data_IF_761542333043
#
_entry.id   IF_761542333043
#
_cell.length_a   1.000
_cell.length_b   1.000
_cell.length_c   1.000
_cell.angle_alpha   90.00
_cell.angle_beta   90.00
_cell.angle_gamma   90.00
#
_symmetry.space_group_name_H-M   'P 1'
#
loop_
_entity.id
_entity.type
_entity.pdbx_description
1 polymer ?
#
# COMPACT_ATOMS: atom_id res chain seq x y z
N UNK A 1 19.17 -45.17 6.14
CA UNK A 1 18.46 -44.72 4.69
C UNK A 1 17.35 -43.01 5.85
N UNK A 2 17.66 -42.53 5.62
CA UNK A 2 16.87 -41.31 6.23
C UNK A 2 15.87 -41.12 5.60
N UNK A 3 14.82 -41.00 6.40
CA UNK A 3 13.25 -40.33 5.92
C UNK A 3 13.05 -39.11 5.96
N UNK A 4 14.25 -38.25 5.56
CA UNK A 4 14.06 -36.90 5.56
C UNK A 4 13.14 -36.21 4.68
N UNK A 5 12.10 -35.81 4.15
CA UNK A 5 10.98 -35.18 3.23
C UNK A 5 11.90 -34.12 2.09
N UNK A 6 11.98 -34.03 0.99
CA UNK A 6 12.83 -33.30 0.05
C UNK A 6 12.83 -31.88 0.10
N UNK A 7 11.80 -31.55 1.30
CA UNK A 7 11.88 -30.12 1.15
C UNK A 7 12.54 -29.88 2.51
N UNK A 8 12.78 -30.76 3.61
CA UNK A 8 13.19 -30.32 5.05
C UNK A 8 14.98 -30.77 4.21
N UNK A 9 15.51 -31.14 3.28
CA UNK A 9 16.64 -31.59 2.64
C UNK A 9 17.21 -30.03 2.27
N UNK A 10 16.43 -28.99 1.24
CA UNK A 10 16.56 -27.79 0.69
C UNK A 10 16.39 -27.15 1.81
N UNK A 11 15.89 -27.47 3.04
CA UNK A 11 15.71 -26.13 3.94
C UNK A 11 17.36 -26.16 4.87
N UNK A 12 17.96 -27.09 4.75
CA UNK A 12 19.04 -27.68 5.74
C UNK A 12 20.12 -27.24 4.55
N UNK A 13 20.10 -26.99 3.51
CA UNK A 13 21.11 -26.75 1.54
C UNK A 13 20.93 -24.84 2.51
N UNK A 14 19.94 -24.17 2.62
CA UNK A 14 19.91 -23.05 2.73
C UNK A 14 20.55 -22.68 3.83
N UNK A 15 20.35 -23.37 5.05
CA UNK A 15 20.50 -22.72 6.45
C UNK A 15 21.74 -23.59 6.68
N UNK A 16 22.58 -24.32 5.80
CA UNK A 16 24.48 -24.37 5.91
C UNK A 16 24.85 -22.84 6.32
N UNK A 17 25.52 -23.33 7.73
CA UNK A 17 26.50 -22.18 7.93
C UNK A 17 25.51 -21.20 9.27
N UNK A 18 24.55 -21.71 9.84
CA UNK A 18 23.80 -20.76 10.40
C UNK A 18 23.12 -21.43 11.42
N UNK A 19 23.20 -20.85 12.73
CA UNK A 19 22.27 -21.13 13.84
C UNK A 19 21.36 -21.08 13.85
N UNK A 20 20.49 -22.02 14.62
CA UNK A 20 19.10 -21.72 14.96
C UNK A 20 18.57 -20.92 15.66
N UNK A 21 19.64 -19.69 16.08
CA UNK A 21 19.45 -18.34 16.78
C UNK A 21 19.66 -17.61 15.16
N UNK A 22 20.10 -17.60 14.83
CA UNK A 22 20.48 -16.50 13.38
C UNK A 22 19.25 -16.73 12.28
N UNK A 23 19.11 -18.07 12.26
CA UNK A 23 17.70 -18.08 11.79
C UNK A 23 16.63 -17.31 11.60
N UNK A 24 16.47 -17.58 13.36
CA UNK A 24 15.25 -17.03 14.07
C UNK A 24 15.00 -15.73 13.72
N UNK A 25 15.90 -15.05 14.31
CA UNK A 25 16.27 -13.68 14.22
C UNK A 25 16.05 -13.74 12.48
N UNK A 26 16.57 -14.33 11.62
CA UNK A 26 16.06 -13.67 10.53
C UNK A 26 14.97 -13.90 9.95
N UNK A 27 13.92 -14.78 10.22
CA UNK A 27 12.77 -14.62 9.91
C UNK A 27 11.79 -14.38 11.03
N UNK A 28 12.03 -13.79 12.17
CA UNK A 28 11.27 -13.85 13.38
C UNK A 28 10.58 -14.58 14.07
N UNK A 29 11.20 -16.13 13.88
CA UNK A 29 11.05 -16.93 14.42
C UNK A 29 11.65 -17.33 15.88
N UNK A 30 10.63 -17.95 17.16
CA UNK A 30 11.58 -18.40 17.68
C UNK A 30 12.90 -19.68 17.36
N UNK A 31 13.96 -19.83 18.20
CA UNK A 31 14.88 -20.99 17.70
C UNK A 31 14.23 -22.11 17.53
N UNK A 32 13.62 -22.28 19.17
CA UNK A 32 13.14 -23.51 19.24
C UNK A 32 12.37 -23.90 18.12
N UNK A 33 11.47 -23.24 17.46
CA UNK A 33 10.29 -23.55 16.60
C UNK A 33 11.28 -23.54 15.16
N UNK A 34 12.22 -23.45 14.58
CA UNK A 34 13.28 -23.20 13.70
C UNK A 34 14.22 -24.40 13.92
N UNK A 35 14.50 -25.08 15.14
CA UNK A 35 14.88 -26.16 15.54
C UNK A 35 13.62 -27.22 15.40
N UNK A 36 12.54 -27.37 15.42
CA UNK A 36 11.22 -28.15 15.33
C UNK A 36 11.22 -27.97 13.78
N UNK A 37 11.33 -27.14 12.96
CA UNK A 37 11.29 -27.22 11.48
C UNK A 37 12.27 -28.08 10.91
N UNK A 38 13.91 -27.86 11.13
CA UNK A 38 14.37 -28.52 10.87
C UNK A 38 14.77 -29.69 10.63
N UNK A 39 13.81 -30.20 11.93
CA UNK A 39 13.66 -31.55 12.45
C UNK A 39 12.82 -32.67 11.84
N UNK A 40 12.02 -32.27 10.87
CA UNK A 40 11.07 -32.78 10.07
C UNK A 40 9.43 -32.01 10.57
N UNK A 41 9.89 -31.27 11.66
CA UNK A 41 8.06 -30.59 11.65
C UNK A 41 7.60 -29.44 10.73
N UNK A 42 6.07 -29.48 9.71
CA UNK A 42 6.04 -28.93 8.84
C UNK A 42 6.24 -27.38 9.13
N UNK A 43 7.25 -26.82 8.37
CA UNK A 43 7.10 -24.94 8.36
C UNK A 43 5.89 -24.63 7.74
N UNK A 44 5.43 -22.99 8.67
CA UNK A 44 4.22 -22.04 8.36
C UNK A 44 5.08 -21.87 6.86
N UNK A 45 3.77 -21.38 6.17
CA UNK A 45 3.99 -20.29 5.26
C UNK A 45 4.92 -19.06 4.89
N UNK A 46 4.28 -18.04 6.42
CA UNK A 46 4.98 -17.09 7.03
C UNK A 46 6.57 -17.85 7.23
N UNK A 47 7.02 -18.58 7.49
CA UNK A 47 8.44 -18.71 7.80
C UNK A 47 9.26 -19.09 6.36
N UNK A 48 8.95 -20.18 5.45
CA UNK A 48 9.25 -20.46 4.00
C UNK A 48 9.44 -18.68 3.72
N UNK A 49 8.42 -17.87 3.60
CA UNK A 49 8.41 -16.80 2.75
C UNK A 49 9.20 -15.63 3.79
N UNK A 50 9.24 -15.74 4.94
CA UNK A 50 10.25 -14.70 5.20
C UNK A 50 11.90 -15.25 4.80
N UNK A 51 12.26 -16.22 5.37
CA UNK A 51 13.39 -16.55 4.55
C UNK A 51 13.26 -17.01 2.82
N UNK A 52 12.45 -17.01 2.12
CA UNK A 52 12.98 -16.63 0.82
C UNK A 52 13.18 -15.67 0.26
N UNK A 53 12.73 -14.59 1.16
CA UNK A 53 12.89 -13.20 1.16
C UNK A 53 14.19 -12.79 1.61
N UNK A 54 14.31 -13.08 2.63
CA UNK A 54 15.75 -12.65 3.38
C UNK A 54 17.26 -13.31 2.51
N UNK A 55 17.14 -14.20 2.36
CA UNK A 55 17.76 -15.35 1.75
C UNK A 55 18.17 -15.60 0.08
N UNK A 56 17.06 -14.15 -0.64
CA UNK A 56 17.06 -14.43 -2.10
C UNK A 56 16.60 -15.46 -2.95
N UNK A 57 15.87 -16.35 -2.61
CA UNK A 57 15.19 -18.42 -2.93
C UNK A 57 14.57 -17.91 -3.04
N UNK A 58 14.40 -18.92 -4.56
CA UNK A 58 13.17 -19.00 -5.22
C UNK A 58 12.11 -20.09 -4.47
N UNK A 59 11.13 -19.00 -3.99
CA UNK A 59 10.15 -20.28 -3.07
C UNK A 59 9.96 -21.93 -4.16
N UNK A 60 9.47 -21.52 -5.71
CA UNK A 60 9.30 -22.63 -6.43
C UNK A 60 10.09 -23.97 -6.40
N UNK A 61 11.64 -23.45 -6.44
CA UNK A 61 12.81 -24.36 -6.05
C UNK A 61 12.70 -24.86 -4.56
N UNK A 62 12.26 -24.11 -3.73
CA UNK A 62 12.03 -24.39 -1.93
C UNK A 62 10.90 -25.85 -2.35
N UNK A 63 10.23 -25.53 -2.56
CA UNK A 63 8.92 -26.17 -2.36
C UNK A 63 8.84 -27.01 -3.84
N UNK A 64 9.73 -26.92 -4.72
CA UNK A 64 9.22 -28.36 -5.85
C UNK A 64 10.55 -28.71 -6.14
N UNK A 65 11.69 -28.59 -5.52
CA UNK A 65 13.37 -28.62 -6.31
C UNK A 65 13.21 -28.43 -7.90
N UNK A 66 12.36 -27.62 -8.17
CA UNK A 66 12.62 -26.92 -9.58
C UNK A 66 13.23 -26.02 -10.05
N UNK A 67 13.81 -25.56 -11.01
CA UNK A 67 14.59 -24.22 -11.73
C UNK A 67 15.31 -23.81 -10.79
N UNK A 68 15.91 -22.58 -10.79
CA UNK A 68 16.95 -22.27 -10.26
C UNK A 68 16.83 -21.77 -8.78
N UNK A 69 17.76 -21.84 -7.69
CA UNK A 69 17.54 -21.88 -6.30
C UNK A 69 17.47 -20.17 -5.87
N UNK A 70 18.11 -19.18 -6.45
CA UNK A 70 18.27 -18.02 -6.24
C UNK A 70 17.16 -17.38 -7.38
N UNK A 71 16.64 -16.18 -6.42
CA UNK A 71 15.50 -15.72 -7.29
C UNK A 71 16.17 -14.76 -8.15
N UNK A 72 17.37 -14.15 -7.85
CA UNK A 72 18.05 -13.00 -9.17
C UNK A 72 18.68 -14.12 -10.45
N UNK A 73 18.66 -15.14 -10.51
CA UNK A 73 18.86 -16.52 -11.32
C UNK A 73 17.24 -17.04 -11.93
N UNK A 74 16.25 -16.34 -11.92
CA UNK A 74 15.13 -16.83 -12.27
C UNK A 74 14.95 -15.46 -13.46
N UNK A 75 15.22 -14.20 -12.90
CA UNK A 75 15.75 -13.53 -14.26
C UNK A 75 16.25 -13.46 -15.03
N UNK A 76 17.39 -14.04 -14.81
CA UNK A 76 18.32 -14.46 -16.06
C UNK A 76 18.09 -15.45 -16.90
N UNK A 77 17.26 -16.60 -16.37
CA UNK A 77 16.73 -17.48 -16.65
C UNK A 77 15.84 -16.85 -18.09
N UNK A 78 14.88 -16.56 -17.36
CA UNK A 78 13.54 -15.83 -18.11
C UNK A 78 14.20 -14.89 -18.80
N UNK A 79 14.59 -14.34 -18.91
CA UNK A 79 15.81 -13.09 -20.00
C UNK A 79 16.40 -14.15 -21.00
N UNK A 80 16.65 -15.22 -21.19
CA UNK A 80 17.40 -16.18 -22.18
C UNK A 80 15.85 -16.74 -22.96
N UNK A 81 15.26 -17.26 -22.03
CA UNK A 81 14.04 -17.98 -22.78
C UNK A 81 13.05 -16.84 -23.48
N UNK A 82 13.02 -15.74 -22.65
CA UNK A 82 12.12 -14.65 -23.76
C UNK A 82 12.57 -14.35 -24.57
N UNK A 83 11.11 -14.43 -25.92
CA UNK A 83 10.91 -13.91 -27.06
C UNK A 83 11.38 -12.18 -27.08
N UNK A 84 11.87 -11.18 -27.92
CA UNK A 84 11.72 -10.28 -28.10
C UNK A 84 10.62 -9.66 -27.87
N UNK A 85 9.46 -10.04 -28.60
CA UNK A 85 8.21 -9.78 -28.22
C UNK A 85 7.62 -9.38 -26.74
N UNK A 86 8.15 -11.24 -26.23
CA UNK A 86 7.23 -10.48 -24.50
C UNK A 86 8.44 -9.72 -24.10
N UNK A 87 9.47 -9.12 -23.94
CA UNK A 87 10.14 -8.42 -23.80
C UNK A 87 9.68 -6.86 -23.47
N UNK A 88 9.60 -6.58 -25.07
CA UNK A 88 8.92 -5.58 -25.35
C UNK A 88 7.91 -5.22 -24.78
N UNK A 89 6.90 -6.30 -24.51
CA UNK A 89 5.43 -6.22 -24.05
C UNK A 89 5.63 -5.89 -22.53
N UNK A 90 6.48 -6.44 -21.86
CA UNK A 90 6.69 -6.51 -19.93
C UNK A 90 7.63 -5.08 -20.13
N UNK A 91 8.21 -4.67 -21.02
CA UNK A 91 9.09 -3.12 -20.82
C UNK A 91 7.53 -2.41 -21.06
N UNK A 92 6.67 -2.17 -22.27
CA UNK A 92 5.49 -1.43 -22.28
C UNK A 92 5.15 -1.06 -20.93
N UNK A 93 4.46 -2.23 -20.27
CA UNK A 93 3.75 -2.54 -19.25
C UNK A 93 4.19 -1.70 -17.98
N UNK A 94 5.67 -2.22 -18.14
CA UNK A 94 6.65 -1.12 -16.78
C UNK A 94 6.73 -0.18 -16.98
N UNK A 95 7.03 0.70 -17.94
CA UNK A 95 6.99 2.08 -18.48
C UNK A 95 5.08 2.58 -18.42
N UNK A 96 4.16 1.76 -18.46
CA UNK A 96 2.96 2.44 -18.30
C UNK A 96 2.36 2.31 -16.91
N UNK A 97 3.29 1.46 -15.75
CA UNK A 97 2.95 1.59 -14.37
C UNK A 97 4.12 2.50 -13.68
N UNK A 98 4.70 2.74 -13.95
CA UNK A 98 5.71 4.06 -14.46
C UNK A 98 5.30 5.06 -13.83
N UNK A 99 4.74 5.58 -15.57
CA UNK A 99 3.90 6.75 -15.81
C UNK A 99 3.03 6.98 -14.37
N UNK A 100 1.76 5.76 -14.31
CA UNK A 100 1.20 5.92 -13.45
C UNK A 100 1.30 6.41 -12.08
N UNK A 101 2.45 5.93 -11.91
CA UNK A 101 3.01 6.38 -10.07
C UNK A 101 3.48 7.66 -10.47
N UNK A 102 4.14 8.27 -11.81
CA UNK A 102 4.84 9.43 -11.59
C UNK A 102 3.28 10.55 -11.56
N UNK A 103 2.31 10.11 -12.15
CA UNK A 103 0.78 10.83 -11.82
C UNK A 103 0.24 11.12 -10.77
N UNK A 104 0.27 9.66 -9.95
CA UNK A 104 0.23 10.12 -8.44
C UNK A 104 0.91 10.37 -7.57
N UNK A 105 2.40 11.15 -7.80
CA UNK A 105 3.37 11.68 -7.35
C UNK A 105 3.53 13.32 -7.42
N UNK A 106 2.57 13.20 -9.12
CA UNK A 106 2.48 14.85 -9.32
C UNK A 106 1.29 15.52 -8.22
N UNK A 107 0.57 14.86 -8.57
CA UNK A 107 -0.71 14.90 -8.09
C UNK A 107 -0.95 15.43 -6.51
N UNK A 108 0.14 14.08 -5.55
CA UNK A 108 0.47 14.83 -4.33
C UNK A 108 1.28 15.72 -3.70
N UNK A 109 2.03 16.35 -4.86
CA UNK A 109 3.03 17.60 -4.98
C UNK A 109 2.09 18.31 -4.91
N UNK A 110 0.49 18.57 -6.12
CA UNK A 110 0.13 19.60 -6.07
C UNK A 110 -0.78 19.91 -5.33
N UNK A 111 -1.17 19.20 -4.41
CA UNK A 111 -2.03 19.26 -3.53
C UNK A 111 -1.57 19.51 -2.07
N UNK A 112 -0.08 18.73 -1.81
CA UNK A 112 1.29 20.05 -0.78
C UNK A 112 0.87 21.52 -1.21
N UNK A 113 1.14 21.27 -2.36
CA UNK A 113 1.48 23.01 -2.80
C UNK A 113 0.89 24.01 -2.43
N UNK A 114 -0.68 23.63 -3.00
CA UNK A 114 -2.08 23.89 -2.83
C UNK A 114 -1.72 24.34 -1.15
N UNK A 115 -2.09 23.55 -0.31
CA UNK A 115 -1.95 23.06 1.35
C UNK A 115 -1.01 24.67 1.60
N UNK A 116 -0.13 24.18 1.09
CA UNK A 116 1.29 25.52 1.60
C UNK A 116 0.99 26.84 1.35
N UNK A 117 -0.02 27.06 0.02
CA UNK A 117 -0.03 28.69 -0.32
C UNK A 117 -1.10 28.82 0.88
N UNK A 118 -2.11 28.09 0.83
CA UNK A 118 -3.43 28.25 1.90
C UNK A 118 -2.76 28.71 3.21
N UNK A 119 -1.81 27.69 3.73
CA UNK A 119 -1.59 28.21 4.93
C UNK A 119 -0.19 29.77 4.97
N UNK A 120 0.13 30.07 3.55
CA UNK A 120 0.85 31.41 3.79
C UNK A 120 0.30 32.37 3.06
N UNK A 121 -0.87 32.32 2.93
CA UNK A 121 -1.61 33.33 2.97
C UNK A 121 -1.93 34.24 3.79
N UNK A 122 -1.69 35.58 3.81
CA UNK A 122 -1.53 36.36 5.03
C UNK A 122 -3.40 36.60 5.69
N UNK A 123 -3.47 36.72 6.60
CA UNK A 123 -4.80 36.92 6.83
C UNK A 123 -5.46 38.10 5.83
N UNK A 124 -6.57 38.05 5.13
CA UNK A 124 -6.83 38.79 4.72
C UNK A 124 -7.74 39.49 5.22
N UNK A 125 -7.68 40.88 5.69
CA UNK A 125 -8.40 41.58 6.85
C UNK A 125 -9.68 41.90 6.81
N UNK A 126 -10.71 41.59 7.55
CA UNK A 126 -12.05 41.10 6.90
C UNK A 126 -12.26 42.34 6.08
N UNK A 127 -13.35 41.73 5.29
CA UNK A 127 -13.72 42.60 3.80
C UNK A 127 -14.82 43.52 4.29
N UNK A 128 -14.11 45.01 4.80
CA UNK A 128 -15.49 45.57 5.31
C UNK A 128 -16.39 45.89 4.05
N UNK A 129 -17.52 45.10 3.89
CA UNK A 129 -18.33 45.57 2.98
C UNK A 129 -18.82 46.46 3.43
N UNK A 130 -18.83 47.67 2.54
CA UNK A 130 -19.18 49.32 2.66
C UNK A 130 -20.80 48.86 2.92
N UNK A 131 -21.86 49.24 3.93
CA UNK A 131 -23.20 48.95 4.02
C UNK A 131 -24.07 49.38 2.97
N UNK A 132 -23.55 50.16 2.00
CA UNK A 132 -24.32 50.83 0.42
C UNK A 132 -24.81 50.17 0.43
N UNK A 133 -24.53 48.82 -0.56
CA UNK A 133 -25.01 48.17 -1.22
C UNK A 133 -26.47 47.34 -0.70
N UNK A 134 -26.82 47.70 0.10
CA UNK A 134 -28.29 46.95 0.94
C UNK A 134 -29.39 47.44 0.37
N UNK A 135 -29.34 48.97 0.28
CA UNK A 135 -30.52 49.98 0.00
C UNK A 135 -30.86 49.85 -1.63
N UNK A 136 -30.61 49.01 -2.82
CA UNK A 136 -31.02 49.55 -3.80
C UNK A 136 -31.72 47.76 -4.61
N UNK A 137 -32.30 46.45 -3.25
CA UNK A 137 -33.20 45.60 -3.93
C UNK A 137 -34.33 45.83 -3.52
N UNK A 138 -35.15 46.79 -2.63
CA UNK A 138 -35.96 46.74 -2.53
C UNK A 138 -37.51 47.17 -3.46
N UNK A 139 -36.63 47.83 -4.81
CA UNK A 139 -37.98 47.91 -5.77
C UNK A 139 -38.59 47.23 -7.09
N UNK A 140 -37.62 46.33 -7.47
CA UNK A 140 -38.11 45.72 -8.62
C UNK A 140 -38.46 44.12 -8.50
N UNK A 141 -40.09 44.57 -8.19
CA UNK A 141 -41.52 43.97 -7.90
C UNK A 141 -42.29 43.82 -9.54
N UNK A 142 -42.65 42.99 -10.18
CA UNK A 142 -43.47 42.49 -10.34
C UNK A 142 -43.23 43.14 -12.70
N UNK A 143 -43.14 41.99 -13.19
CA UNK A 143 -44.18 42.14 -14.51
C UNK A 143 -43.55 39.95 -15.36
N UNK A 144 -45.28 39.49 -15.54
CA UNK A 144 -45.31 38.80 -16.72
C UNK A 144 -45.00 37.42 -15.79
N UNK A 145 -45.88 36.37 -15.75
CA UNK A 145 -46.52 35.52 -16.34
C UNK A 145 -46.76 35.35 -17.57
N UNK A 146 -45.74 33.96 -18.47
CA UNK A 146 -46.46 34.17 -19.84
C UNK A 146 -45.98 32.67 -20.32
N UNK A 147 -46.72 31.17 -20.32
CA UNK A 147 -46.99 30.33 -21.19
C UNK A 147 -45.23 30.01 -21.94
N UNK A 148 -44.82 28.97 -22.07
CA UNK A 148 -44.72 27.70 -22.85
C UNK A 148 -44.89 26.15 -22.86
N UNK A 149 -45.39 25.96 -23.24
CA UNK A 149 -45.83 23.32 -22.78
C UNK A 149 -44.76 23.45 -24.04
N UNK A 150 -44.50 22.02 -23.75
CA UNK A 150 -44.17 20.29 -24.70
C UNK A 150 -43.26 20.26 -24.06
N UNK A 151 -42.78 19.22 -23.96
CA UNK A 151 -42.36 17.53 -24.57
C UNK A 151 -40.74 17.47 -24.44
N UNK A 152 -40.20 16.48 -24.06
CA UNK A 152 -40.59 15.41 -23.85
C UNK A 152 -39.68 14.51 -22.82
N UNK A 153 -39.86 13.15 -22.57
CA UNK A 153 -39.40 11.58 -22.81
C UNK A 153 -38.16 11.48 -22.51
N UNK A 154 -37.50 10.90 -21.32
CA UNK A 154 -37.51 9.17 -21.78
C UNK A 154 -36.77 9.00 -20.08
N UNK A 155 -37.48 7.52 -19.51
CA UNK A 155 -36.89 6.72 -19.28
C UNK A 155 -36.09 5.86 -18.48
N UNK A 156 -36.10 5.00 -17.26
CA UNK A 156 -35.35 3.95 -16.50
C UNK A 156 -34.95 4.27 -15.66
N UNK A 157 -34.90 4.35 -14.59
CA UNK A 157 -35.66 3.01 -13.63
C UNK A 157 -34.34 1.91 -13.00
N UNK A 158 -34.64 2.05 -11.91
CA UNK A 158 -34.69 0.96 -11.03
C UNK A 158 -34.69 1.33 -9.04
N UNK A 159 -35.97 0.40 -8.64
CA UNK A 159 -35.55 0.19 -7.31
C UNK A 159 -35.06 -0.59 -6.99
N UNK A 160 -34.36 0.22 -5.65
CA UNK A 160 -33.31 -0.51 -4.73
C UNK A 160 -33.82 -0.63 -2.90
N UNK A 161 -34.29 -1.69 -1.96
CA UNK A 161 -35.00 -1.36 -1.51
C UNK A 161 -34.37 -1.04 -0.05
N UNK A 162 -35.06 -0.28 1.01
CA UNK A 162 -34.81 -0.07 2.81
C UNK A 162 -34.52 -1.08 3.05
N UNK A 163 -33.93 -0.58 4.05
CA UNK A 163 -34.26 -1.67 6.07
C UNK A 163 -33.02 -2.89 6.38
N UNK A 164 -32.50 -2.57 7.32
CA UNK A 164 -31.60 -3.10 7.71
C UNK A 164 -31.09 -2.81 8.83
N UNK A 165 -31.41 -1.68 9.94
CA UNK A 165 -30.71 -1.77 10.66
C UNK A 165 -31.09 -2.72 11.72
N UNK A 166 -29.51 -2.83 12.23
CA UNK A 166 -29.39 -4.15 13.15
C UNK A 166 -27.83 -3.81 14.42
N UNK A 167 -28.27 -3.50 15.28
CA UNK A 167 -26.81 -3.86 16.38
C UNK A 167 -25.74 -3.37 16.37
N UNK A 168 -25.23 -2.05 17.13
CA UNK A 168 -24.46 -1.78 17.92
C UNK A 168 -24.56 -3.51 19.14
N UNK A 169 -23.09 -4.00 19.23
CA UNK A 169 -22.60 -4.98 20.29
C UNK A 169 -21.08 -3.85 20.51
N UNK A 170 -21.72 -3.39 21.74
CA UNK A 170 -20.26 -2.77 22.40
C UNK A 170 -18.70 -3.75 22.53
N UNK A 171 -17.92 -3.46 22.60
CA UNK A 171 -16.71 -4.07 22.86
C UNK A 171 -15.41 -3.08 22.99
N UNK A 172 -15.03 -3.39 24.43
CA UNK A 172 -14.04 -2.35 25.64
C UNK A 172 -12.76 -2.37 24.72
N UNK A 173 -11.90 -1.42 24.04
CA UNK A 173 -10.47 -1.99 24.14
C UNK A 173 -10.02 -0.59 23.15
N UNK A 174 -10.49 0.25 23.22
CA UNK A 174 -9.73 1.36 21.96
C UNK A 174 -8.66 1.96 22.38
N UNK A 175 -7.07 1.48 22.62
CA UNK A 175 -6.18 2.31 22.97
C UNK A 175 -5.83 3.15 21.83
N UNK A 176 -5.89 4.53 22.09
CA UNK A 176 -6.00 5.36 21.28
C UNK A 176 -4.28 5.69 20.64
N UNK A 177 -4.74 5.27 18.82
CA UNK A 177 -3.64 5.07 17.82
C UNK A 177 -3.59 6.76 17.48
N UNK A 178 -1.96 7.08 18.27
CA UNK A 178 -1.60 8.29 17.69
C UNK A 178 -1.44 8.64 16.49
N UNK A 179 -2.27 9.85 15.83
CA UNK A 179 -1.92 10.39 14.44
C UNK A 179 -0.69 9.99 13.89
N UNK A 180 -0.23 9.78 12.66
CA UNK A 180 0.92 8.89 11.76
C UNK A 180 2.13 9.98 11.91
N UNK A 181 1.74 11.66 11.86
CA UNK A 181 2.68 12.35 11.52
C UNK A 181 3.93 12.78 13.21
N UNK A 182 2.70 12.19 14.50
CA UNK A 182 3.43 12.16 15.56
C UNK A 182 4.90 11.18 15.93
N UNK A 183 4.57 10.02 15.16
CA UNK A 183 5.14 9.15 15.06
C UNK A 183 6.70 9.02 14.38
N UNK A 184 6.41 10.27 12.97
CA UNK A 184 8.15 10.35 12.74
C UNK A 184 8.67 11.81 13.49
N UNK A 185 7.71 12.64 13.89
CA UNK A 185 8.91 13.48 14.88
C UNK A 185 9.24 12.75 15.75
N UNK A 186 9.41 11.66 16.33
CA UNK A 186 9.90 10.92 18.20
C UNK A 186 10.93 10.39 17.03
N UNK A 187 11.08 9.72 15.69
CA UNK A 187 12.26 8.99 15.39
C UNK A 187 13.13 9.45 14.70
N UNK A 188 12.64 11.32 14.19
CA UNK A 188 13.74 11.99 14.08
C UNK A 188 14.61 12.63 15.31
N UNK A 189 14.11 12.66 16.49
CA UNK A 189 14.65 12.85 17.38
C UNK A 189 15.45 12.13 17.95
N UNK A 190 15.76 10.93 17.96
CA UNK A 190 15.91 9.84 18.84
C UNK A 190 17.77 9.41 17.55
N UNK A 191 17.74 10.30 16.78
CA UNK A 191 19.38 10.15 15.90
C UNK A 191 20.64 10.57 16.91
N UNK A 192 21.88 9.68 17.03
CA UNK A 192 22.44 9.84 17.61
C UNK A 192 23.26 10.93 16.97
N UNK A 193 23.98 11.96 16.95
CA UNK A 193 24.54 13.03 16.25
C UNK A 193 26.22 12.43 16.13
N UNK A 194 26.46 11.82 15.47
CA UNK A 194 27.58 11.24 15.14
C UNK A 194 28.78 12.66 14.97
N UNK A 195 29.73 12.74 15.66
CA UNK A 195 30.61 13.84 15.46
C UNK A 195 31.62 13.86 14.50
N UNK A 196 32.15 14.48 14.34
CA UNK A 196 33.40 14.87 12.79
C UNK A 196 34.44 14.22 13.94
N UNK A 197 35.08 12.75 13.66
CA UNK A 197 36.49 12.71 14.27
C UNK A 197 37.37 12.72 12.47
#
# INVERSE_FOLDING_TARGET
MSTESPLHDRLHDIAEGMSYRELGELTGTNAETVRRYMQGQSPSVEFLTALCRRKGINAQWLLTGSGPMRSADIKVASLREANFGELLSAMAISLELLRERLDRVERFVHTLETRLRAQNLPAQPPVVIPAEIRSSRAEAGRVSSQERSHEGQSHSGSDGPAVGNGNTEAQPGARAVRPRATRIADAVAQRPRQGPG
#
